data_IF_454358420883
#
_entry.id   IF_454358420883
#
_cell.length_a   1.000
_cell.length_b   1.000
_cell.length_c   1.000
_cell.angle_alpha   90.00
_cell.angle_beta   90.00
_cell.angle_gamma   90.00
#
_symmetry.space_group_name_H-M   'P 1'
#
loop_
_entity.id
_entity.type
_entity.pdbx_description
1 polymer ?
#
# COMPACT_ATOMS: atom_id res chain seq x y z
N UNK A 1 7.66 -8.21 82.74
CA UNK A 1 8.90 -7.51 82.49
C UNK A 1 8.27 -7.52 80.64
N UNK A 2 7.45 -6.38 80.61
CA UNK A 2 7.29 -6.41 79.23
C UNK A 2 6.69 -6.97 78.39
N UNK A 3 5.24 -6.96 77.82
CA UNK A 3 4.87 -7.29 76.68
C UNK A 3 5.12 -6.36 75.56
N UNK A 4 5.75 -6.94 74.25
CA UNK A 4 5.32 -6.02 73.07
C UNK A 4 4.04 -6.38 72.16
N UNK A 5 3.01 -5.51 71.34
CA UNK A 5 1.99 -5.58 70.84
C UNK A 5 2.46 -6.11 69.55
N UNK A 6 1.66 -7.04 68.83
CA UNK A 6 1.82 -7.47 67.43
C UNK A 6 0.74 -6.64 66.86
N UNK A 7 1.33 -5.42 66.03
CA UNK A 7 0.16 -4.96 65.38
C UNK A 7 -0.01 -5.54 64.16
N UNK A 8 -1.20 -5.72 63.54
CA UNK A 8 -1.70 -5.98 62.29
C UNK A 8 -2.14 -4.89 61.20
N UNK A 9 -1.21 -4.93 60.32
CA UNK A 9 -0.66 -3.91 59.46
C UNK A 9 -2.00 -4.67 57.91
N UNK A 10 -3.41 -3.89 58.16
CA UNK A 10 -4.17 -4.11 57.26
C UNK A 10 -3.63 -3.33 56.09
N UNK A 11 -3.15 -4.10 54.38
CA UNK A 11 -3.02 -4.10 53.35
C UNK A 11 -4.17 -3.47 52.90
N UNK A 12 -4.76 -2.17 52.49
CA UNK A 12 -5.52 -2.12 51.69
C UNK A 12 -5.04 -2.72 50.24
N UNK A 13 -6.07 -3.54 50.00
CA UNK A 13 -5.25 -3.92 48.17
C UNK A 13 -6.17 -2.75 47.24
N UNK A 14 -5.64 -1.60 46.83
CA UNK A 14 -6.72 -1.15 45.80
C UNK A 14 -6.63 -1.66 44.11
N UNK A 15 -7.60 -2.23 44.02
CA UNK A 15 -7.61 -2.41 43.25
C UNK A 15 -7.51 -1.15 42.02
N UNK A 16 -6.48 -1.03 40.98
CA UNK A 16 -6.87 -0.40 39.86
C UNK A 16 -7.39 -0.73 38.77
N UNK A 17 -8.43 -0.90 38.40
CA UNK A 17 -9.71 -0.92 36.96
C UNK A 17 -9.05 0.32 36.03
N UNK A 18 -8.02 -0.86 35.16
CA UNK A 18 -7.62 -0.34 34.22
C UNK A 18 -8.86 -0.26 33.18
N UNK A 19 -9.21 1.11 32.90
CA UNK A 19 -10.27 1.18 31.96
C UNK A 19 -9.85 1.44 30.42
N UNK A 20 -10.48 -0.16 29.88
CA UNK A 20 -9.51 0.03 28.27
C UNK A 20 -10.55 1.25 27.64
N UNK A 21 -9.62 2.52 27.24
CA UNK A 21 -9.96 3.31 26.50
C UNK A 21 -10.21 2.95 24.92
N UNK A 22 -11.29 2.16 24.99
CA UNK A 22 -11.80 2.19 23.24
C UNK A 22 -12.25 3.74 22.84
N UNK A 23 -11.36 3.68 21.58
CA UNK A 23 -11.41 4.62 20.70
C UNK A 23 -12.95 4.83 20.36
N UNK A 24 -13.41 6.12 20.54
CA UNK A 24 -14.50 6.92 20.26
C UNK A 24 -14.72 6.43 18.57
N UNK A 25 -16.47 5.69 18.58
CA UNK A 25 -16.75 5.24 16.92
C UNK A 25 -16.80 6.51 16.24
N UNK A 26 -15.58 6.09 15.53
CA UNK A 26 -15.82 7.44 13.99
C UNK A 26 -17.47 7.80 13.73
N UNK A 27 -17.16 9.18 13.59
CA UNK A 27 -18.45 9.59 12.93
C UNK A 27 -18.50 8.50 11.86
N UNK A 28 -20.13 8.38 11.78
CA UNK A 28 -21.11 7.56 10.23
C UNK A 28 -21.00 8.93 9.03
N UNK A 29 -20.18 8.77 7.74
CA UNK A 29 -19.89 9.18 6.40
C UNK A 29 -21.51 9.18 6.32
N UNK A 30 -22.33 10.15 5.68
CA UNK A 30 -23.84 9.84 4.80
C UNK A 30 -23.64 9.22 3.40
N UNK A 31 -24.23 8.67 3.28
CA UNK A 31 -24.97 7.73 2.23
C UNK A 31 -24.14 6.12 1.92
N UNK A 32 -23.43 5.89 3.30
CA UNK A 32 -23.01 4.45 3.29
C UNK A 32 -22.78 3.39 4.72
N UNK A 33 -23.67 3.99 5.13
CA UNK A 33 -24.47 3.09 6.31
C UNK A 33 -24.85 1.66 5.76
N UNK A 34 -25.22 0.89 6.78
CA UNK A 34 -25.65 -0.67 7.02
C UNK A 34 -24.87 -1.87 6.20
N UNK A 35 -25.18 -3.32 6.67
CA UNK A 35 -24.25 -4.14 5.94
C UNK A 35 -23.95 -4.24 4.49
N UNK A 36 -22.42 -4.34 4.67
CA UNK A 36 -21.92 -4.62 3.31
C UNK A 36 -22.22 -6.09 2.83
N UNK A 37 -23.38 -6.72 1.70
CA UNK A 37 -23.47 -7.81 0.86
C UNK A 37 -22.71 -8.17 0.04
N UNK A 38 -21.63 -9.81 -0.24
CA UNK A 38 -20.67 -10.03 -0.96
C UNK A 38 -21.35 -10.85 -2.01
N UNK A 39 -21.50 -10.73 -2.95
CA UNK A 39 -21.25 -12.15 -3.96
C UNK A 39 -20.44 -13.10 -3.83
N UNK A 40 -19.42 -12.81 -3.93
CA UNK A 40 -17.78 -13.77 -3.78
C UNK A 40 -16.81 -12.95 -2.81
N UNK A 41 -16.02 -13.58 -1.99
CA UNK A 41 -15.10 -12.92 -1.60
C UNK A 41 -13.90 -14.31 -1.63
N UNK A 42 -12.81 -13.85 -1.47
CA UNK A 42 -12.04 -15.37 -1.03
C UNK A 42 -10.16 -13.95 -1.38
N UNK A 43 -9.00 -15.47 -1.16
CA UNK A 43 -8.11 -15.12 -1.54
C UNK A 43 -7.19 -16.58 -2.24
N UNK A 44 -6.21 -15.99 -3.11
CA UNK A 44 -5.69 -16.79 -4.32
C UNK A 44 -4.39 -16.17 -4.25
N UNK A 45 -3.01 -16.72 -4.66
CA UNK A 45 -1.80 -16.74 -4.94
C UNK A 45 -1.61 -16.05 -7.04
N UNK A 46 -0.78 -15.37 -6.89
CA UNK A 46 -0.32 -15.16 -8.97
C UNK A 46 0.88 -15.22 -8.75
N UNK A 47 1.74 -15.86 -9.70
CA UNK A 47 3.23 -16.18 -9.84
C UNK A 47 3.69 -17.30 -9.34
N UNK A 48 5.20 -16.30 -9.05
CA UNK A 48 5.99 -17.48 -8.20
C UNK A 48 6.49 -18.64 -9.10
N UNK A 49 7.20 -19.22 -8.32
CA UNK A 49 8.13 -20.21 -8.56
C UNK A 49 9.07 -20.85 -7.39
N UNK A 50 9.34 -22.40 -8.21
CA UNK A 50 10.12 -23.16 -6.75
C UNK A 50 11.60 -22.99 -6.82
N UNK A 51 12.46 -22.67 -5.88
CA UNK A 51 13.65 -23.01 -5.82
C UNK A 51 14.27 -23.77 -4.53
N UNK A 52 15.39 -24.69 -5.19
CA UNK A 52 15.84 -25.42 -4.61
C UNK A 52 16.66 -24.82 -3.43
N UNK A 53 17.49 -24.79 -2.42
CA UNK A 53 18.07 -24.57 -1.13
C UNK A 53 18.70 -25.43 -0.48
N UNK A 54 19.85 -25.35 0.23
CA UNK A 54 20.90 -26.29 1.04
C UNK A 54 20.15 -25.25 2.51
N UNK A 55 19.89 -24.33 2.33
CA UNK A 55 20.46 -23.32 3.52
C UNK A 55 18.26 -22.68 4.74
N UNK A 56 17.42 -23.42 4.27
CA UNK A 56 16.47 -22.82 4.25
C UNK A 56 15.77 -22.81 6.33
N UNK A 57 16.84 -23.73 6.99
CA UNK A 57 16.49 -23.66 8.25
C UNK A 57 18.11 -23.83 9.52
N UNK A 58 17.79 -23.12 10.39
CA UNK A 58 19.14 -23.09 11.42
C UNK A 58 18.52 -24.04 12.29
N UNK A 59 17.33 -24.36 12.41
CA UNK A 59 16.49 -24.73 13.90
C UNK A 59 16.60 -26.71 13.18
N UNK A 60 16.80 -27.17 14.25
CA UNK A 60 16.51 -28.85 14.31
C UNK A 60 15.14 -28.98 13.58
N UNK A 61 14.52 -28.52 13.82
CA UNK A 61 12.81 -29.00 13.70
C UNK A 61 12.36 -29.36 12.22
N UNK A 62 13.39 -28.69 11.52
CA UNK A 62 12.96 -28.66 10.33
C UNK A 62 14.15 -28.67 8.77
N UNK A 63 13.84 -29.56 8.00
CA UNK A 63 15.33 -29.85 7.36
C UNK A 63 15.97 -28.25 6.38
N UNK A 64 17.51 -28.18 6.93
CA UNK A 64 17.74 -26.88 5.80
C UNK A 64 17.90 -27.29 4.95
N UNK A 65 17.68 -28.05 3.52
CA UNK A 65 17.60 -28.07 2.48
C UNK A 65 15.65 -28.60 2.35
N UNK A 66 15.92 -28.23 1.04
CA UNK A 66 14.35 -28.46 0.61
C UNK A 66 14.00 -27.49 -0.54
N UNK A 67 12.53 -27.26 -0.91
CA UNK A 67 12.31 -26.48 -2.09
C UNK A 67 11.21 -25.58 -1.48
N UNK A 68 11.02 -24.58 -1.50
CA UNK A 68 10.26 -23.66 -1.43
C UNK A 68 9.77 -22.71 -2.50
N UNK A 69 8.43 -22.20 -2.43
CA UNK A 69 7.97 -21.40 -3.04
C UNK A 69 8.20 -19.90 -3.04
N UNK A 70 8.52 -19.14 -3.98
CA UNK A 70 8.63 -17.70 -4.01
C UNK A 70 8.26 -16.78 -5.05
N UNK A 71 8.55 -15.77 -4.31
CA UNK A 71 8.32 -14.68 -5.94
C UNK A 71 6.92 -14.58 -6.48
N UNK A 72 5.59 -15.38 -5.08
CA UNK A 72 4.34 -14.97 -5.45
C UNK A 72 3.72 -13.93 -4.75
N UNK A 73 2.54 -13.57 -5.45
CA UNK A 73 1.71 -12.13 -4.65
C UNK A 73 0.33 -12.73 -4.60
N UNK A 74 0.17 -12.75 -2.87
CA UNK A 74 -1.02 -12.92 -2.70
C UNK A 74 -2.16 -11.37 -3.28
N UNK A 75 -3.28 -12.28 -3.23
CA UNK A 75 -4.32 -11.19 -3.45
C UNK A 75 -5.58 -11.62 -2.91
N UNK A 76 -6.53 -10.84 -1.91
CA UNK A 76 -7.81 -10.96 -1.77
C UNK A 76 -8.76 -10.13 -2.23
N UNK A 77 -9.56 -10.80 -2.52
CA UNK A 77 -10.46 -10.02 -3.19
C UNK A 77 -11.79 -10.16 -2.67
N UNK A 78 -12.58 -8.88 -2.93
CA UNK A 78 -13.88 -8.96 -2.88
C UNK A 78 -15.24 -8.44 -3.97
N UNK A 79 -16.31 -9.16 -4.11
CA UNK A 79 -17.07 -8.84 -5.60
C UNK A 79 -18.08 -8.53 -4.86
N UNK A 80 -18.96 -7.38 -4.88
CA UNK A 80 -19.96 -6.57 -4.64
C UNK A 80 -21.24 -7.69 -5.34
N UNK A 81 -22.47 -7.72 -4.90
CA UNK A 81 -23.59 -8.26 -5.96
C UNK A 81 -23.82 -7.65 -6.71
N UNK A 82 -23.76 -8.20 -8.10
CA UNK A 82 -24.39 -7.32 -9.48
C UNK A 82 -23.07 -6.52 -9.54
N UNK A 83 -22.11 -6.87 -9.37
CA UNK A 83 -21.12 -5.78 -10.04
C UNK A 83 -21.44 -5.04 -11.48
N UNK A 84 -21.23 -3.39 -11.00
CA UNK A 84 -21.25 -2.48 -12.26
C UNK A 84 -20.32 -1.78 -12.94
N UNK A 85 -19.24 -2.14 -11.80
CA UNK A 85 -17.91 -0.86 -12.33
C UNK A 85 -16.75 -2.01 -12.58
N UNK A 86 -15.83 -1.31 -13.42
CA UNK A 86 -14.41 -2.38 -13.59
C UNK A 86 -14.05 -2.48 -12.05
N UNK A 87 -13.24 -4.33 -12.10
CA UNK A 87 -12.67 -4.33 -10.77
C UNK A 87 -11.35 -3.20 -10.77
N UNK A 88 -11.29 -3.25 -9.56
CA UNK A 88 -10.02 -2.07 -9.24
C UNK A 88 -8.67 -3.13 -8.15
N UNK A 89 -7.34 -3.37 -8.89
CA UNK A 89 -6.27 -4.12 -8.23
C UNK A 89 -5.52 -2.91 -7.49
N UNK A 90 -5.22 -2.90 -6.05
CA UNK A 90 -5.03 -2.07 -5.34
C UNK A 90 -3.54 -2.66 -4.71
N UNK A 91 -2.46 -1.55 -4.84
CA UNK A 91 -1.33 -2.10 -5.25
C UNK A 91 -0.73 -1.14 -3.91
N UNK A 92 -0.25 -1.44 -2.50
CA UNK A 92 0.23 -0.55 -1.16
C UNK A 92 1.98 -0.49 -1.75
N UNK A 93 2.46 0.52 -1.00
CA UNK A 93 4.04 1.15 -1.56
C UNK A 93 4.67 0.15 -0.28
N UNK A 94 6.04 1.20 -0.18
CA UNK A 94 7.07 0.28 0.64
C UNK A 94 6.76 0.22 1.87
N UNK A 95 7.36 -0.72 2.87
CA UNK A 95 7.15 -0.30 4.61
C UNK A 95 5.70 -0.94 5.06
N UNK A 96 5.01 -1.21 3.64
CA UNK A 96 3.42 -1.21 4.33
C UNK A 96 3.27 -2.87 3.57
N UNK A 97 1.68 -3.11 3.75
CA UNK A 97 0.91 -4.08 2.97
C UNK A 97 -0.30 -3.75 2.64
N UNK A 98 -1.01 -4.96 1.77
CA UNK A 98 -2.68 -4.69 1.53
C UNK A 98 -3.53 -3.82 2.86
N UNK A 99 -3.05 -3.86 3.93
CA UNK A 99 -3.45 -3.01 4.94
C UNK A 99 -3.73 -1.24 4.84
N UNK A 100 -2.84 -0.97 4.00
CA UNK A 100 -2.55 0.57 3.33
C UNK A 100 -4.36 0.90 3.41
N UNK A 101 -5.26 -0.43 2.29
CA UNK A 101 -6.60 -0.02 1.85
C UNK A 101 -7.59 -0.51 2.80
N UNK A 102 -7.74 -0.97 4.18
CA UNK A 102 -8.29 -1.42 4.74
C UNK A 102 -8.54 -0.84 5.77
N UNK A 103 -9.25 -0.92 6.81
CA UNK A 103 -9.65 0.12 7.74
C UNK A 103 -8.76 1.23 8.32
N UNK A 104 -8.74 2.50 8.22
CA UNK A 104 -7.85 3.49 8.35
C UNK A 104 -7.40 3.56 9.77
N UNK A 105 -6.24 3.74 10.12
CA UNK A 105 -5.54 4.03 11.67
C UNK A 105 -6.48 4.70 12.28
N UNK A 106 -7.40 5.12 12.39
CA UNK A 106 -8.60 5.81 13.51
C UNK A 106 -9.69 4.74 13.29
N UNK A 107 -9.57 4.11 12.98
CA UNK A 107 -10.68 2.58 12.88
C UNK A 107 -11.95 3.10 11.97
N UNK A 108 -12.14 4.74 10.70
CA UNK A 108 -12.78 4.83 9.33
C UNK A 108 -12.73 3.52 8.37
N UNK A 109 -13.77 3.45 7.33
CA UNK A 109 -13.67 2.73 6.17
C UNK A 109 -12.65 3.18 5.39
N UNK A 110 -11.79 1.84 4.74
CA UNK A 110 -10.69 2.14 3.99
C UNK A 110 -11.35 1.99 2.90
N UNK A 111 -10.28 2.24 1.65
CA UNK A 111 -10.64 2.60 -0.20
C UNK A 111 -10.81 0.77 -0.34
N UNK A 112 -10.43 -0.41 0.25
CA UNK A 112 -11.03 -1.33 -0.02
C UNK A 112 -12.40 -1.60 -0.04
N UNK A 113 -13.36 -1.68 1.40
CA UNK A 113 -14.68 -1.58 1.37
C UNK A 113 -15.25 -0.34 0.96
N UNK A 114 -14.88 0.77 0.35
CA UNK A 114 -15.40 1.82 0.07
C UNK A 114 -15.86 1.83 -1.33
N UNK A 115 -14.54 1.06 -1.89
CA UNK A 115 -14.43 0.45 -3.57
C UNK A 115 -16.02 -0.50 -4.14
N UNK A 116 -15.86 -1.44 -3.37
CA UNK A 116 -16.93 -2.40 -3.10
C UNK A 116 -18.35 -2.03 -2.91
N UNK A 117 -18.37 -0.81 -2.08
CA UNK A 117 -19.90 -0.46 -1.16
C UNK A 117 -19.76 0.86 -3.11
N UNK A 118 -19.32 1.07 -3.80
CA UNK A 118 -19.13 2.07 -4.86
C UNK A 118 -19.31 0.76 -6.24
N UNK A 119 -19.38 -0.73 -5.94
CA UNK A 119 -19.86 -1.62 -7.08
C UNK A 119 -18.89 -1.76 -7.70
N UNK A 120 -17.04 -1.75 -7.45
CA UNK A 120 -16.54 -2.25 -8.24
C UNK A 120 -16.01 -3.50 -7.21
N UNK A 121 -15.46 -4.38 -7.75
CA UNK A 121 -14.79 -5.67 -7.45
C UNK A 121 -13.15 -5.13 -7.22
N UNK A 122 -12.91 -5.66 -6.09
CA UNK A 122 -11.64 -4.71 -5.32
C UNK A 122 -10.68 -6.42 -5.49
N UNK A 123 -9.54 -6.69 -5.58
CA UNK A 123 -8.00 -6.97 -5.71
C UNK A 123 -6.87 -6.91 -4.89
N UNK A 124 -6.82 -6.82 -3.57
CA UNK A 124 -5.75 -5.94 -2.97
C UNK A 124 -4.43 -6.98 -2.53
N UNK A 125 -3.72 -6.52 -3.21
CA UNK A 125 -1.87 -7.56 -2.85
C UNK A 125 -1.30 -6.95 -1.71
N UNK A 126 -0.99 -8.52 -1.63
CA UNK A 126 0.72 -7.97 -0.73
C UNK A 126 2.03 -8.26 -1.84
N UNK A 127 2.42 -7.39 -2.15
CA UNK A 127 3.81 -6.99 -3.00
C UNK A 127 4.44 -8.66 -2.72
N UNK A 128 5.29 -9.22 -3.74
CA UNK A 128 6.07 -9.95 -3.60
C UNK A 128 7.16 -9.71 -2.34
N UNK A 129 7.57 -11.27 -1.34
CA UNK A 129 8.29 -10.85 -0.24
C UNK A 129 7.68 -9.66 0.53
N UNK A 130 6.72 -9.46 0.90
CA UNK A 130 5.86 -8.69 1.34
C UNK A 130 4.50 -9.33 2.14
N UNK A 131 4.40 -9.16 3.49
CA UNK A 131 2.99 -9.43 4.56
C UNK A 131 2.66 -11.18 3.94
N UNK A 132 1.76 -11.61 3.40
CA UNK A 132 1.27 -13.08 3.11
C UNK A 132 1.79 -13.00 1.86
N UNK A 133 2.96 -12.62 1.00
CA UNK A 133 3.99 -13.15 0.35
C UNK A 133 4.95 -13.03 0.67
N UNK A 134 5.55 -14.69 0.66
CA UNK A 134 7.03 -15.24 1.25
C UNK A 134 8.18 -14.55 0.56
N UNK A 135 9.25 -14.12 1.59
CA UNK A 135 10.30 -14.02 1.41
C UNK A 135 11.23 -15.46 1.57
N UNK A 136 12.11 -15.42 0.55
CA UNK A 136 13.17 -16.42 0.70
C UNK A 136 14.19 -16.35 1.79
N UNK A 137 14.23 -17.03 2.47
CA UNK A 137 15.44 -17.28 4.38
C UNK A 137 16.56 -17.20 3.57
N UNK A 138 16.62 -17.83 2.86
CA UNK A 138 18.31 -19.09 2.59
C UNK A 138 19.60 -18.08 2.71
N UNK A 139 19.74 -16.88 1.92
CA UNK A 139 20.57 -15.96 2.01
C UNK A 139 20.71 -15.54 3.65
N UNK A 140 19.64 -15.18 4.16
CA UNK A 140 20.13 -14.89 5.47
C UNK A 140 20.75 -15.88 6.33
N UNK A 141 20.31 -17.18 6.34
CA UNK A 141 20.85 -18.23 7.11
C UNK A 141 22.33 -18.80 6.69
N UNK A 142 22.26 -19.02 5.23
CA UNK A 142 23.22 -19.27 4.27
C UNK A 142 24.90 -17.96 5.18
N UNK A 143 24.65 -16.61 5.39
CA UNK A 143 25.30 -15.88 6.53
C UNK A 143 25.12 -16.27 8.00
N UNK A 144 24.16 -16.28 8.03
CA UNK A 144 24.45 -16.87 9.56
C UNK A 144 25.63 -18.25 10.24
N UNK A 145 25.08 -19.48 8.62
CA UNK A 145 25.95 -20.68 8.65
C UNK A 145 27.37 -20.47 8.21
N UNK A 146 27.82 -19.48 7.88
CA UNK A 146 29.29 -19.21 7.93
C UNK A 146 29.19 -19.25 6.43
N UNK A 147 28.35 -19.56 5.16
CA UNK A 147 28.26 -20.61 3.98
C UNK A 147 28.64 -19.36 2.91
N UNK A 148 28.08 -17.99 3.59
CA UNK A 148 28.29 -17.05 2.41
C UNK A 148 28.59 -15.53 3.08
N UNK A 149 29.78 -14.73 2.71
CA UNK A 149 29.87 -13.90 3.27
C UNK A 149 29.04 -12.69 4.07
N UNK A 150 29.30 -11.93 5.12
CA UNK A 150 28.43 -11.11 5.44
C UNK A 150 28.22 -9.89 4.37
N UNK A 151 29.18 -9.31 3.53
CA UNK A 151 28.71 -8.11 2.96
C UNK A 151 28.20 -8.15 1.30
N UNK A 152 28.00 -10.11 1.69
CA UNK A 152 26.48 -9.78 0.02
C UNK A 152 25.26 -10.30 0.96
N UNK A 153 24.85 -10.14 2.09
CA UNK A 153 23.42 -9.68 2.33
C UNK A 153 23.09 -8.48 2.08
N UNK A 154 21.77 -8.56 1.57
CA UNK A 154 21.61 -7.25 0.33
C UNK A 154 20.57 -6.42 1.83
N UNK A 155 20.34 -4.95 1.69
CA UNK A 155 19.98 -4.31 2.92
C UNK A 155 18.29 -4.77 2.70
N UNK A 156 17.76 -5.23 4.00
CA UNK A 156 16.74 -5.53 4.52
C UNK A 156 16.00 -3.96 5.30
N UNK A 157 15.43 -3.30 5.03
CA UNK A 157 15.35 -2.51 6.02
C UNK A 157 13.54 -1.88 6.65
N UNK A 158 13.36 -1.38 7.34
CA UNK A 158 12.16 -0.57 8.12
C UNK A 158 12.25 0.93 8.26
N UNK A 159 11.23 1.48 7.87
CA UNK A 159 11.16 3.04 7.93
C UNK A 159 10.80 3.08 9.21
N UNK A 160 11.86 3.90 10.70
CA UNK A 160 11.38 3.64 11.27
C UNK A 160 10.12 4.82 11.54
N UNK A 161 9.74 5.82 12.91
CA UNK A 161 8.80 6.26 12.81
C UNK A 161 9.00 7.67 12.15
N UNK A 162 9.67 8.30 12.90
CA UNK A 162 10.58 9.63 12.87
C UNK A 162 11.18 9.59 10.90
N UNK A 163 11.41 8.79 10.70
CA UNK A 163 11.83 8.93 9.11
C UNK A 163 10.33 8.91 8.20
N UNK A 164 9.71 7.47 8.65
CA UNK A 164 8.60 7.91 8.13
C UNK A 164 7.66 9.08 8.40
N UNK A 165 7.94 9.47 9.08
CA UNK A 165 6.64 10.86 9.75
C UNK A 165 7.26 11.79 8.41
N UNK A 166 8.40 12.46 8.38
CA UNK A 166 8.87 13.22 6.89
C UNK A 166 8.77 12.68 5.52
N UNK A 167 9.02 11.21 5.27
CA UNK A 167 8.72 10.18 4.01
C UNK A 167 6.80 10.40 4.15
N UNK A 168 6.23 10.24 4.93
CA UNK A 168 4.26 10.77 4.27
C UNK A 168 4.11 11.96 4.95
N UNK A 169 5.11 12.84 4.93
CA UNK A 169 4.73 14.18 5.00
C UNK A 169 3.72 14.59 6.11
N UNK A 170 3.88 14.32 6.96
CA UNK A 170 2.72 14.58 8.23
C UNK A 170 3.37 15.52 8.81
N UNK A 171 4.55 16.35 8.61
CA UNK A 171 5.42 17.14 8.91
C UNK A 171 7.22 17.48 9.05
N UNK A 172 7.76 18.34 8.85
CA UNK A 172 9.50 18.60 8.00
C UNK A 172 10.35 17.39 9.13
N UNK A 173 10.01 17.47 10.12
CA UNK A 173 10.88 17.01 10.83
C UNK A 173 9.73 15.82 12.79
N UNK A 174 10.02 14.93 12.71
CA UNK A 174 8.88 14.23 14.03
C UNK A 174 9.21 15.30 15.32
N UNK A 175 8.46 15.29 16.14
CA UNK A 175 7.12 15.79 15.79
C UNK A 175 6.49 16.55 15.74
N UNK A 176 7.14 17.44 14.81
CA UNK A 176 6.50 18.88 14.14
C UNK A 176 5.13 18.71 13.35
N UNK A 177 4.36 18.84 13.04
CA UNK A 177 3.03 18.96 12.07
C UNK A 177 2.86 19.92 10.99
N UNK A 178 2.70 19.79 10.04
CA UNK A 178 2.22 20.98 8.88
C UNK A 178 0.75 21.59 9.29
N UNK A 179 1.09 22.57 8.89
CA UNK A 179 -0.57 23.15 9.75
C UNK A 179 -1.72 22.68 8.39
N UNK A 180 -2.30 22.35 8.75
CA UNK A 180 -3.97 21.78 8.36
C UNK A 180 -3.81 20.23 7.72
N UNK A 181 -3.02 19.48 8.46
CA UNK A 181 -2.62 18.46 8.27
C UNK A 181 -3.36 17.26 8.20
N UNK A 182 -4.02 16.69 7.41
CA UNK A 182 -5.20 15.80 7.23
C UNK A 182 -5.19 14.34 7.85
N UNK A 183 -3.90 14.03 8.22
CA UNK A 183 -3.81 12.63 8.80
C UNK A 183 -4.01 12.34 9.79
N UNK A 184 -4.64 11.29 10.40
CA UNK A 184 -5.27 11.00 11.51
C UNK A 184 -4.25 11.27 12.67
N UNK A 185 -3.44 12.20 13.03
CA UNK A 185 -2.34 11.83 14.13
C UNK A 185 -2.38 11.29 15.55
N UNK A 186 -3.81 11.71 15.92
CA UNK A 186 -4.32 10.66 17.24
C UNK A 186 -4.00 9.43 16.98
N UNK A 187 -4.16 8.49 16.09
CA UNK A 187 -4.29 6.92 15.52
C UNK A 187 -2.44 6.52 15.27
N UNK A 188 -1.56 7.63 15.03
CA UNK A 188 -0.48 7.57 14.73
C UNK A 188 0.42 5.78 15.09
N UNK A 189 -0.09 5.86 16.12
CA UNK A 189 0.33 4.16 17.21
C UNK A 189 0.04 3.89 16.11
N UNK A 190 -1.41 3.31 15.90
CA UNK A 190 -1.72 2.24 15.35
C UNK A 190 -1.44 1.94 14.00
N UNK A 191 -0.85 3.58 13.00
CA UNK A 191 -0.33 3.68 11.85
C UNK A 191 1.47 3.03 11.64
N UNK A 192 1.87 3.06 13.01
CA UNK A 192 3.12 2.50 13.11
C UNK A 192 3.13 1.12 13.04
N UNK A 193 1.57 -0.01 13.85
CA UNK A 193 1.38 -1.45 13.57
C UNK A 193 1.24 -1.42 12.52
N UNK A 194 0.68 -1.35 11.51
CA UNK A 194 0.57 -1.41 10.09
C UNK A 194 2.10 -1.03 9.62
N UNK A 195 2.78 -0.68 9.85
CA UNK A 195 4.36 -0.82 8.74
C UNK A 195 5.29 -1.71 9.20
N UNK A 196 5.43 -2.42 7.96
CA UNK A 196 6.43 -3.96 8.00
C UNK A 196 7.71 -3.59 7.46
N UNK A 197 8.82 -4.85 7.42
CA UNK A 197 10.02 -4.49 6.95
C UNK A 197 9.80 -4.82 5.42
N UNK A 198 10.64 -4.50 4.87
CA UNK A 198 11.18 -3.93 3.33
C UNK A 198 11.52 -4.90 2.89
N UNK A 199 12.07 -6.10 1.95
CA UNK A 199 12.81 -6.93 1.11
C UNK A 199 12.72 -6.55 0.01
N UNK A 200 12.74 -5.38 -0.46
CA UNK A 200 12.73 -5.03 -2.27
C UNK A 200 14.00 -4.72 -2.44
N UNK A 201 14.87 -4.55 -1.90
CA UNK A 201 16.41 -4.89 -1.93
C UNK A 201 16.75 -5.88 -2.62
N UNK A 202 16.56 -7.14 -2.03
CA UNK A 202 16.36 -8.44 -2.55
C UNK A 202 16.47 -9.04 -3.29
N UNK A 203 15.17 -8.18 -4.26
CA UNK A 203 14.75 -8.55 -5.69
C UNK A 203 14.55 -8.19 -6.70
N UNK A 204 14.70 -8.76 -7.80
CA UNK A 204 14.84 -7.95 -8.73
C UNK A 204 14.33 -7.10 -9.27
N UNK A 205 14.92 -5.43 -10.45
CA UNK A 205 14.10 -5.06 -11.10
C UNK A 205 13.90 -5.06 -12.48
N UNK A 206 12.35 -5.04 -13.07
CA UNK A 206 11.65 -4.58 -12.20
C UNK A 206 11.36 -5.97 -10.97
N UNK A 207 10.02 -5.58 -10.34
CA UNK A 207 10.03 -6.20 -9.16
C UNK A 207 9.54 -7.10 -9.23
N UNK A 208 9.20 -8.67 -9.39
CA UNK A 208 8.28 -9.38 -9.61
C UNK A 208 6.63 -9.69 -9.63
N UNK A 209 6.13 -8.76 -8.75
CA UNK A 209 5.04 -7.84 -8.36
C UNK A 209 4.66 -7.55 -10.24
N UNK A 210 5.06 -6.95 -10.48
CA UNK A 210 5.64 -6.39 -12.04
C UNK A 210 4.66 -7.49 -12.69
N UNK A 211 5.41 -8.74 -13.07
CA UNK A 211 4.54 -9.60 -13.59
C UNK A 211 3.41 -10.53 -13.19
N UNK A 212 3.09 -10.30 -11.66
CA UNK A 212 2.04 -10.93 -11.24
C UNK A 212 0.61 -10.34 -11.65
N UNK A 213 1.28 -9.11 -11.70
CA UNK A 213 0.18 -8.21 -11.89
C UNK A 213 -0.11 -7.70 -13.68
N UNK A 214 0.75 -8.44 -14.36
CA UNK A 214 0.18 -8.54 -15.86
C UNK A 214 -0.55 -10.04 -15.71
N UNK A 215 -0.09 -10.84 -14.97
CA UNK A 215 -0.97 -11.93 -15.22
C UNK A 215 -2.47 -11.83 -14.42
N UNK A 216 -2.26 -11.11 -13.57
CA UNK A 216 -3.76 -10.72 -12.68
C UNK A 216 -4.36 -9.70 -13.71
N UNK A 217 -4.16 -9.10 -14.64
CA UNK A 217 -4.58 -7.91 -15.34
C UNK A 217 -5.03 -8.78 -16.47
N UNK A 218 -4.82 -10.12 -16.63
CA UNK A 218 -5.46 -10.45 -18.11
C UNK A 218 -6.32 -12.02 -17.64
N UNK A 219 -6.41 -12.43 -16.47
CA UNK A 219 -7.44 -12.83 -15.46
C UNK A 219 -8.63 -12.39 -15.12
N UNK A 220 -8.61 -11.37 -14.77
CA UNK A 220 -9.55 -10.33 -14.54
C UNK A 220 -10.37 -9.55 -15.96
N UNK A 221 -9.48 -9.81 -17.05
CA UNK A 221 -9.94 -8.98 -18.26
C UNK A 221 -10.32 -7.31 -17.97
N UNK A 222 -9.53 -6.55 -17.99
CA UNK A 222 -9.63 -5.26 -17.80
C UNK A 222 -9.99 -4.41 -16.12
N UNK A 223 -8.71 -4.94 -15.39
CA UNK A 223 -8.59 -3.94 -14.05
C UNK A 223 -8.37 -2.62 -14.39
N UNK A 224 -8.34 -1.83 -13.21
CA UNK A 224 -7.90 -0.25 -12.82
C UNK A 224 -6.72 -0.83 -12.24
N UNK A 225 -5.37 -0.41 -12.23
CA UNK A 225 -4.28 -0.48 -11.06
C UNK A 225 -4.33 0.54 -10.50
N UNK A 226 -4.09 0.35 -8.98
CA UNK A 226 -4.13 1.90 -8.54
C UNK A 226 -2.88 1.35 -7.76
N UNK A 227 -2.26 2.19 -7.77
CA UNK A 227 -0.86 2.09 -7.42
C UNK A 227 -0.32 3.30 -6.17
N UNK A 228 0.49 2.80 -5.50
CA UNK A 228 0.97 4.26 -4.26
C UNK A 228 2.53 3.99 -3.70
N UNK A 229 3.35 5.16 -3.63
CA UNK A 229 4.47 5.30 -3.46
C UNK A 229 5.64 4.45 -4.38
N UNK A 230 6.24 3.28 -3.44
CA UNK A 230 7.49 2.73 -3.85
C UNK A 230 6.67 1.82 -5.25
N UNK A 231 5.32 1.30 -5.64
CA UNK A 231 4.81 0.59 -5.99
C UNK A 231 4.01 1.42 -7.45
N UNK A 232 4.04 3.05 -7.48
CA UNK A 232 3.93 3.67 -8.05
C UNK A 232 4.17 3.56 -9.62
N UNK A 233 5.40 2.97 -10.35
CA UNK A 233 6.00 2.68 -11.24
C UNK A 233 5.16 1.35 -11.67
N UNK A 234 5.03 0.51 -11.63
CA UNK A 234 4.62 -1.21 -11.18
C UNK A 234 3.48 -0.85 -12.28
N UNK A 235 2.89 -0.84 -12.15
CA UNK A 235 1.51 -0.65 -13.79
C UNK A 235 2.05 0.22 -14.10
N UNK A 236 2.95 0.91 -14.83
CA UNK A 236 3.50 1.41 -15.92
C UNK A 236 4.32 0.43 -16.73
N UNK A 237 5.24 -0.26 -16.01
CA UNK A 237 6.24 -1.92 -15.84
C UNK A 237 5.63 -2.58 -16.64
N UNK A 238 4.39 -2.55 -15.73
CA UNK A 238 3.07 -4.21 -16.16
C UNK A 238 2.91 -3.46 -17.58
N UNK A 239 2.65 -2.21 -17.96
CA UNK A 239 2.06 -2.32 -18.93
C UNK A 239 3.01 -2.11 -20.18
N UNK A 240 4.24 -1.37 -20.16
CA UNK A 240 5.67 -2.17 -20.90
C UNK A 240 5.70 -3.46 -21.28
N UNK A 241 5.33 -4.19 -19.90
CA UNK A 241 5.54 -5.63 -20.54
C UNK A 241 4.03 -6.34 -21.19
N UNK A 242 2.73 -6.20 -21.36
CA UNK A 242 2.07 -6.74 -21.69
C UNK A 242 0.36 -5.62 -21.36
N UNK A 243 0.23 -4.95 -22.33
CA UNK A 243 -0.81 -4.08 -21.86
C UNK A 243 -2.59 -4.75 -21.60
N UNK A 244 -2.35 -6.11 -22.15
CA UNK A 244 -3.35 -7.46 -22.18
C UNK A 244 -3.90 -7.04 -20.77
N UNK A 245 -5.40 -6.75 -20.30
CA UNK A 245 -6.43 -6.49 -19.35
C UNK A 245 -6.25 -5.23 -18.23
N UNK A 246 -5.15 -4.52 -19.32
CA UNK A 246 -5.46 -3.36 -18.07
C UNK A 246 -6.30 -2.30 -18.94
N UNK A 247 -6.86 -2.12 -17.63
CA UNK A 247 -8.55 -0.87 -18.25
C UNK A 247 -8.03 0.51 -17.99
N UNK A 248 -7.04 0.81 -16.72
CA UNK A 248 -6.36 2.02 -17.03
C UNK A 248 -5.41 2.00 -15.80
N UNK A 249 -4.94 3.18 -15.29
CA UNK A 249 -3.43 3.20 -13.91
C UNK A 249 -3.92 3.93 -13.07
N UNK A 250 -4.03 4.17 -12.18
CA UNK A 250 -3.83 5.52 -11.00
C UNK A 250 -2.68 5.47 -10.10
N UNK A 251 -1.86 6.25 -10.44
CA UNK A 251 -1.03 6.39 -9.17
C UNK A 251 -0.32 7.69 -8.42
N UNK A 252 -0.22 6.97 -7.05
CA UNK A 252 -0.54 8.11 -6.00
C UNK A 252 0.49 8.09 -5.32
N UNK A 253 1.36 8.94 -5.86
CA UNK A 253 2.22 9.81 -5.33
C UNK A 253 3.81 9.11 -5.50
N UNK A 254 4.09 8.74 -6.98
CA UNK A 254 4.61 7.33 -7.49
C UNK A 254 5.96 7.93 -6.70
N UNK A 255 7.11 6.85 -6.05
CA UNK A 255 8.25 7.00 -6.33
C UNK A 255 8.94 7.53 -7.66
N UNK A 256 8.73 7.23 -8.80
CA UNK A 256 9.14 7.18 -9.92
C UNK A 256 7.85 7.37 -10.85
N UNK A 257 7.81 8.28 -11.94
CA UNK A 257 6.72 7.87 -13.51
C UNK A 257 7.87 7.38 -14.10
N UNK A 258 7.23 6.72 -15.84
CA UNK A 258 8.75 6.96 -16.56
C UNK A 258 9.00 8.17 -17.06
N UNK A 259 10.04 7.99 -17.95
CA UNK A 259 11.22 8.74 -18.23
C UNK A 259 10.23 9.19 -19.32
N UNK A 260 10.32 10.95 -19.17
CA UNK A 260 9.46 12.05 -20.37
C UNK A 260 10.40 11.13 -21.87
N UNK A 261 11.76 11.25 -21.77
CA UNK A 261 12.28 10.71 -23.29
C UNK A 261 12.42 9.33 -23.29
N UNK A 262 11.64 8.71 -22.68
CA UNK A 262 11.52 6.94 -23.17
C UNK A 262 11.22 6.46 -23.81
N UNK A 263 10.21 5.05 -24.33
CA UNK A 263 9.00 4.75 -25.26
C UNK A 263 8.25 4.74 -23.99
N UNK A 264 6.98 5.51 -24.99
CA UNK A 264 5.62 6.27 -24.61
C UNK A 264 4.49 5.12 -25.03
N UNK A 265 5.31 4.28 -26.06
CA UNK A 265 4.30 3.72 -26.65
C UNK A 265 3.30 2.64 -26.06
N UNK A 266 3.76 2.07 -24.55
CA UNK A 266 2.95 1.16 -24.24
C UNK A 266 2.09 2.00 -23.79
N UNK A 267 2.02 3.50 -22.75
CA UNK A 267 0.48 3.64 -22.16
C UNK A 267 0.03 4.89 -23.30
N UNK A 268 -0.09 4.82 -24.30
CA UNK A 268 -0.78 5.73 -25.30
C UNK A 268 -2.15 5.50 -25.45
N UNK A 269 -2.44 3.64 -25.35
CA UNK A 269 -3.93 3.39 -25.31
C UNK A 269 -4.20 3.22 -23.80
N UNK A 270 -3.83 3.50 -23.22
CA UNK A 270 -4.18 3.99 -21.46
C UNK A 270 -4.56 5.15 -20.63
N UNK A 271 -5.56 5.20 -20.21
CA UNK A 271 -5.91 6.24 -19.70
C UNK A 271 -5.20 6.31 -18.42
N UNK A 272 -4.81 7.17 -17.58
CA UNK A 272 -3.88 7.40 -16.41
C UNK A 272 -4.19 8.25 -15.55
N UNK A 273 -3.98 8.44 -14.42
CA UNK A 273 -4.08 9.49 -13.67
C UNK A 273 -2.81 9.24 -12.63
N UNK A 274 -2.17 10.63 -12.45
CA UNK A 274 -0.66 10.45 -11.14
C UNK A 274 -1.60 10.90 -10.37
N UNK A 275 -1.37 11.22 -8.95
CA UNK A 275 -2.12 12.05 -8.07
C UNK A 275 -1.36 11.92 -6.89
N UNK A 276 -1.69 13.35 -6.39
CA UNK A 276 -0.35 13.86 -5.41
C UNK A 276 -1.27 14.83 -4.23
N UNK A 277 -0.52 14.81 -3.50
CA UNK A 277 -1.15 15.64 -2.06
C UNK A 277 -0.68 16.72 -1.88
N UNK A 278 -0.73 17.17 -0.60
CA UNK A 278 -0.52 18.44 -0.15
C UNK A 278 1.36 18.09 0.01
N UNK A 279 1.99 19.79 0.25
CA UNK A 279 3.61 19.79 1.21
C UNK A 279 4.79 19.14 0.07
N UNK A 280 3.76 18.66 -1.09
CA UNK A 280 5.22 17.70 -1.76
C UNK A 280 5.72 18.88 -2.59
N UNK A 281 6.46 20.28 -2.90
CA UNK A 281 6.83 20.96 -3.56
C UNK A 281 8.36 21.74 -2.28
N UNK A 282 7.64 21.39 -0.94
CA UNK A 282 8.27 21.70 0.23
C UNK A 282 9.44 20.48 0.54
N UNK A 283 9.03 19.53 0.52
CA UNK A 283 9.77 18.37 0.34
C UNK A 283 11.13 18.30 -0.70
N UNK A 284 12.54 17.81 -0.23
CA UNK A 284 13.38 17.75 -0.81
C UNK A 284 13.27 16.07 -1.40
N UNK A 285 12.43 15.60 -0.85
CA UNK A 285 12.45 13.77 -1.32
C UNK A 285 11.23 13.80 -2.73
N UNK A 286 10.15 14.98 -2.60
CA UNK A 286 8.75 14.74 -3.08
C UNK A 286 8.79 15.57 -4.76
N UNK A 287 9.50 16.91 -3.97
CA UNK A 287 9.73 17.80 -5.11
C UNK A 287 10.08 17.16 -6.41
N UNK A 288 11.43 16.89 -6.19
CA UNK A 288 12.24 16.31 -7.91
C UNK A 288 11.25 15.14 -7.97
N UNK A 289 10.47 14.30 -7.61
CA UNK A 289 9.39 13.33 -8.27
C UNK A 289 8.35 13.96 -9.32
N UNK A 290 7.83 14.51 -8.16
CA UNK A 290 6.51 15.69 -8.88
C UNK A 290 7.25 16.23 -10.00
N UNK A 291 8.06 16.87 -9.88
CA UNK A 291 8.84 17.18 -11.49
C UNK A 291 9.11 16.31 -12.20
N UNK A 292 9.19 14.65 -12.33
CA UNK A 292 9.58 14.04 -13.00
C UNK A 292 8.53 13.45 -13.73
N UNK A 293 7.44 13.56 -12.51
CA UNK A 293 6.45 12.72 -13.61
C UNK A 293 5.27 14.12 -13.80
N UNK A 294 5.25 15.47 -13.78
CA UNK A 294 4.67 16.74 -14.54
C UNK A 294 5.69 16.03 -15.83
N UNK A 295 6.95 16.01 -16.13
CA UNK A 295 7.81 16.17 -17.40
C UNK A 295 6.89 14.88 -18.16
N UNK A 296 6.94 13.67 -17.68
CA UNK A 296 6.71 12.84 -18.04
C UNK A 296 5.06 12.51 -18.52
N UNK A 297 4.15 13.38 -17.96
CA UNK A 297 2.91 13.74 -18.21
C UNK A 297 2.56 14.89 -19.25
N UNK A 298 3.70 15.81 -19.43
CA UNK A 298 3.68 16.87 -20.97
C UNK A 298 4.29 15.76 -21.82
N UNK A 299 4.80 14.93 -21.87
CA UNK A 299 5.51 14.21 -22.91
C UNK A 299 4.49 13.12 -23.50
N UNK A 300 3.97 12.66 -22.76
CA UNK A 300 2.93 11.23 -23.17
C UNK A 300 1.30 12.36 -23.56
N UNK A 301 1.20 13.55 -22.62
CA UNK A 301 0.31 13.80 -23.65
C UNK A 301 1.02 14.59 -25.08
N UNK A 302 1.79 15.43 -25.17
CA UNK A 302 1.98 15.46 -26.93
C UNK A 302 2.39 14.80 -27.83
N UNK A 303 2.53 13.12 -27.02
CA UNK A 303 2.19 12.03 -28.21
C UNK A 303 0.99 11.40 -28.44
N UNK A 304 0.05 11.81 -27.70
CA UNK A 304 -1.10 11.61 -27.77
C UNK A 304 -1.78 10.77 -26.85
N UNK A 305 -1.55 10.54 -25.76
CA UNK A 305 -1.79 9.54 -24.44
C UNK A 305 -2.36 10.20 -23.57
N UNK A 306 -3.57 9.66 -22.72
CA UNK A 306 -4.44 9.97 -22.31
C UNK A 306 -3.84 10.11 -20.98
N UNK A 307 -3.29 11.22 -20.07
CA UNK A 307 -3.05 11.21 -18.76
C UNK A 307 -3.42 12.73 -18.03
N UNK A 308 -3.95 12.24 -16.95
CA UNK A 308 -4.15 13.30 -15.87
C UNK A 308 -3.34 13.52 -14.89
N UNK A 309 -2.76 14.76 -14.72
CA UNK A 309 -1.44 15.21 -13.62
C UNK A 309 -2.21 15.63 -12.36
N UNK A 310 -2.85 15.59 -10.64
CA UNK A 310 -3.49 15.91 -10.34
C UNK A 310 -3.01 16.36 -9.22
N UNK A 311 -2.72 17.47 -8.77
CA UNK A 311 -2.30 17.91 -7.44
C UNK A 311 -3.47 18.50 -6.47
N UNK A 312 -3.68 18.24 -5.58
CA UNK A 312 -4.76 18.50 -5.02
C UNK A 312 -4.99 19.57 -4.34
N UNK A 313 -3.57 21.13 -4.09
CA UNK A 313 -3.70 21.96 -3.52
C UNK A 313 -4.15 22.76 -4.95
N UNK A 314 -3.68 22.52 -5.96
CA UNK A 314 -4.35 22.94 -7.40
C UNK A 314 -5.73 22.92 -7.80
N UNK A 315 -6.58 22.02 -6.69
CA UNK A 315 -8.08 22.01 -7.13
C UNK A 315 -8.78 22.12 -5.70
N UNK A 316 -7.87 22.84 -4.97
CA UNK A 316 -8.41 23.63 -3.46
C UNK A 316 -8.82 22.37 -2.75
N UNK A 317 -7.82 21.63 -2.93
CA UNK A 317 -8.29 20.36 -1.66
C UNK A 317 -6.60 20.46 -0.33
N UNK A 318 -6.59 20.78 -0.24
CA UNK A 318 -5.14 21.38 1.19
C UNK A 318 -5.24 20.17 2.45
N UNK A 319 -3.94 20.24 2.81
CA UNK A 319 -2.99 19.48 3.90
C UNK A 319 -3.19 17.64 3.47
N UNK A 320 -3.58 17.49 2.89
CA UNK A 320 -3.54 15.67 2.62
C UNK A 320 -2.16 15.14 2.42
N UNK A 321 -1.59 13.97 3.13
CA UNK A 321 -0.34 13.84 3.33
C UNK A 321 -0.17 12.65 2.11
N UNK A 322 1.34 12.09 2.16
CA UNK A 322 1.14 11.02 1.90
C UNK A 322 0.44 9.74 1.80
N UNK A 323 0.10 9.73 2.80
CA UNK A 323 -1.13 8.51 3.29
C UNK A 323 -2.73 8.99 2.76
N UNK A 324 -2.69 9.75 1.29
CA UNK A 324 -3.99 10.43 1.15
C UNK A 324 -5.48 9.38 1.66
N UNK A 325 -4.99 7.70 1.32
CA UNK A 325 -5.90 6.58 1.43
C UNK A 325 -6.59 6.82 2.92
N UNK A 326 -5.87 7.23 3.82
CA UNK A 326 -5.95 7.34 5.33
C UNK A 326 -6.19 8.39 5.84
N UNK A 327 -5.87 9.60 5.43
CA UNK A 327 -6.51 10.90 5.62
C UNK A 327 -7.82 11.18 5.68
N UNK A 328 -8.30 12.04 6.89
CA UNK A 328 -9.53 12.37 7.19
C UNK A 328 -10.75 12.68 6.17
N UNK A 329 -10.33 13.34 4.90
CA UNK A 329 -11.39 13.02 3.89
C UNK A 329 -10.94 12.00 2.87
N UNK A 330 -10.24 10.33 3.08
CA UNK A 330 -10.02 9.33 2.52
C UNK A 330 -11.18 9.59 1.19
N UNK A 331 -12.14 9.35 1.76
CA UNK A 331 -13.93 8.48 1.08
C UNK A 331 -13.93 9.81 -0.30
N UNK A 332 -13.78 11.35 0.18
CA UNK A 332 -13.59 12.22 -0.98
C UNK A 332 -12.66 12.41 -2.07
N UNK A 333 -11.37 11.79 -1.79
CA UNK A 333 -10.58 11.22 -2.85
C UNK A 333 -11.13 10.26 -3.48
N UNK A 334 -11.58 9.10 -2.74
CA UNK A 334 -11.94 7.98 -3.58
C UNK A 334 -13.05 8.41 -4.33
N UNK A 335 -13.67 9.17 -3.91
CA UNK A 335 -15.08 9.60 -4.95
C UNK A 335 -14.32 10.61 -6.07
N UNK A 336 -13.80 11.07 -5.95
CA UNK A 336 -12.45 11.69 -6.93
C UNK A 336 -11.72 11.09 -8.04
N UNK A 337 -11.45 9.71 -7.41
CA UNK A 337 -10.64 8.69 -8.48
C UNK A 337 -11.93 7.87 -9.00
N UNK A 338 -13.05 7.37 -8.57
CA UNK A 338 -13.90 6.53 -8.68
C UNK A 338 -14.79 7.50 -10.13
N UNK A 339 -14.88 8.85 -9.62
CA UNK A 339 -15.37 9.37 -11.01
C UNK A 339 -14.30 9.67 -12.26
N UNK A 340 -13.09 9.68 -12.03
CA UNK A 340 -12.52 9.90 -12.85
C UNK A 340 -11.72 8.55 -13.85
N UNK A 341 -12.48 7.26 -12.80
CA UNK A 341 -12.31 6.26 -13.46
C UNK A 341 -13.28 5.99 -14.33
N UNK A 342 -14.73 6.27 -13.84
CA UNK A 342 -15.93 5.88 -14.60
C UNK A 342 -15.99 7.16 -15.87
N UNK A 343 -15.50 8.40 -16.06
CA UNK A 343 -15.11 9.10 -17.16
C UNK A 343 -14.20 8.85 -17.89
N UNK A 344 -13.20 8.40 -17.87
CA UNK A 344 -11.87 7.50 -18.98
C UNK A 344 -11.40 5.98 -19.24
N UNK A 345 -12.25 5.24 -18.50
CA UNK A 345 -12.12 4.01 -18.37
C UNK A 345 -13.38 3.03 -18.63
N UNK A 346 -14.72 3.58 -18.61
CA UNK A 346 -16.11 3.15 -18.52
C UNK A 346 -16.45 2.45 -17.36
N UNK A 347 -17.54 1.55 -17.52
CA UNK A 347 -17.74 0.31 -16.88
C UNK A 347 -17.44 -1.16 -18.00
N UNK A 348 -18.10 -1.70 -17.48
CA UNK A 348 -17.36 -3.38 -17.85
C UNK A 348 -18.68 -3.41 -19.26
N UNK A 349 -18.36 -3.59 -20.47
CA UNK A 349 -19.61 -3.57 -21.64
C UNK A 349 -20.13 -5.05 -21.33
N UNK A 350 -21.42 -5.38 -21.00
CA UNK A 350 -21.74 -7.00 -21.09
C UNK A 350 -21.12 -7.43 -22.11
#
# INVERSE_FOLDING_TARGET
MRRPLVGAALLAASALSAAAQTAPPAPAQAGVSGPLVLEKQGSFFVGGRNVKSETLSTLPAYAPSGTIAVEQMYVRYQVPVAPQRRPVTLIHGCCLTGKTWETTPDGRMGWDEYFVRKGHPTYVIDQVSRGRSSADPSLVNSVKLGQTPPDKTPPIYAAGQEAAWAIFRFGTEYPKVHDGMRFPLAAKEEFFKQMVVDWIATLPTPNPTVKALSELSKQLDGTVLISHSQSGIYPFQTAALDTKGIAGIVSIEPGTCPSATGDLKPYLGIPIMVLWGDYVETSSRWAPRLKACREFAEALGKAGGRIDHVVLPDIGIKGNSHMLMQDDNSLALADLVIAWIEKNVGTKKN
#
